data_IF_968279952606
#
_entry.id   IF_968279952606
#
_cell.length_a   1.000
_cell.length_b   1.000
_cell.length_c   1.000
_cell.angle_alpha   90.00
_cell.angle_beta   90.00
_cell.angle_gamma   90.00
#
_symmetry.space_group_name_H-M   'P 1'
#
loop_
_entity.id
_entity.type
_entity.pdbx_description
1 polymer ?
#
# COMPACT_ATOMS: atom_id res chain seq x y z
N UNK A 1 -10.08 -34.15 -56.63
CA UNK A 1 -9.79 -34.26 -54.95
C UNK A 1 -8.66 -32.92 -54.81
N UNK A 2 -9.04 -31.63 -53.81
CA UNK A 2 -8.50 -30.94 -53.71
C UNK A 2 -8.04 -31.10 -52.67
N UNK A 3 -6.30 -31.28 -52.11
CA UNK A 3 -5.98 -31.27 -50.95
C UNK A 3 -5.85 -29.63 -50.46
N UNK A 4 -6.23 -29.38 -49.04
CA UNK A 4 -6.17 -28.05 -47.77
C UNK A 4 -4.95 -27.96 -47.49
N UNK A 5 -4.49 -26.95 -47.79
CA UNK A 5 -2.95 -26.90 -47.06
C UNK A 5 -2.78 -26.96 -45.33
N UNK A 6 -2.26 -27.69 -45.09
CA UNK A 6 -2.46 -28.06 -43.38
C UNK A 6 -1.36 -26.39 -42.69
N UNK A 7 -2.27 -25.54 -42.39
CA UNK A 7 -1.61 -24.57 -41.41
C UNK A 7 -0.47 -25.62 -39.92
N UNK A 8 0.98 -24.99 -40.24
CA UNK A 8 2.35 -25.11 -38.90
C UNK A 8 1.67 -24.39 -38.05
N UNK A 9 1.17 -24.68 -36.92
CA UNK A 9 1.15 -23.70 -35.47
C UNK A 9 2.75 -23.82 -35.34
N UNK A 10 3.74 -22.69 -35.47
CA UNK A 10 4.53 -23.00 -34.73
C UNK A 10 4.37 -22.54 -33.26
N UNK A 11 5.54 -23.07 -32.14
CA UNK A 11 5.30 -23.20 -30.95
C UNK A 11 5.13 -21.71 -30.37
N UNK A 12 3.55 -21.60 -29.94
CA UNK A 12 3.64 -20.67 -29.06
C UNK A 12 4.77 -20.22 -27.54
N UNK A 13 5.37 -19.18 -28.13
CA UNK A 13 6.49 -18.90 -26.99
C UNK A 13 5.01 -18.98 -25.78
N UNK A 14 5.39 -19.42 -24.57
CA UNK A 14 4.53 -19.38 -23.50
C UNK A 14 5.03 -18.02 -22.79
N UNK A 15 3.36 -16.75 -23.02
CA UNK A 15 3.48 -15.73 -22.81
C UNK A 15 4.47 -15.53 -21.23
N UNK A 16 5.66 -15.07 -21.35
CA UNK A 16 6.45 -14.62 -20.15
C UNK A 16 5.52 -14.01 -19.16
N UNK A 17 5.16 -15.23 -18.14
CA UNK A 17 4.02 -14.20 -17.37
C UNK A 17 5.17 -13.29 -16.18
N UNK A 18 4.41 -12.29 -16.42
CA UNK A 18 5.04 -11.06 -15.65
C UNK A 18 4.82 -11.47 -14.27
N UNK A 19 5.82 -11.11 -13.19
CA UNK A 19 5.76 -11.16 -11.86
C UNK A 19 4.42 -10.37 -11.56
N UNK A 20 4.37 -10.43 -10.40
CA UNK A 20 3.09 -9.53 -9.64
C UNK A 20 3.44 -8.90 -7.95
N UNK A 21 2.91 -7.86 -7.99
CA UNK A 21 2.61 -7.50 -6.70
C UNK A 21 1.97 -7.72 -5.55
N UNK A 22 1.84 -8.19 -4.37
CA UNK A 22 0.86 -8.16 -3.38
C UNK A 22 1.31 -7.42 -1.89
N UNK A 23 0.44 -6.23 -1.77
CA UNK A 23 0.66 -4.89 -0.98
C UNK A 23 -0.09 -4.68 -0.08
N UNK A 24 0.06 -5.26 0.82
CA UNK A 24 -0.89 -5.24 2.32
C UNK A 24 -1.04 -3.97 2.59
N UNK A 25 -1.67 -3.15 3.22
CA UNK A 25 -1.88 -2.02 4.72
C UNK A 25 -1.03 -1.99 5.60
N UNK A 26 -0.81 -3.16 5.82
CA UNK A 26 -0.01 -3.23 7.54
C UNK A 26 -1.33 -4.37 8.16
N UNK A 27 -1.33 -4.76 9.45
CA UNK A 27 -2.03 -5.34 10.67
C UNK A 27 -2.83 -6.86 9.53
N UNK A 28 -2.21 -7.32 8.82
CA UNK A 28 -2.37 -8.85 7.82
C UNK A 28 -2.57 -9.74 9.23
N UNK A 29 -3.66 -10.33 9.21
CA UNK A 29 -4.64 -11.27 10.23
C UNK A 29 -3.78 -12.50 9.84
N UNK A 30 -4.04 -13.26 10.77
CA UNK A 30 -3.48 -14.75 10.73
C UNK A 30 -4.30 -15.49 9.69
N UNK A 31 -5.66 -15.24 9.94
CA UNK A 31 -6.88 -16.27 9.18
C UNK A 31 -7.05 -15.69 8.07
N UNK A 32 -6.60 -14.54 7.33
CA UNK A 32 -6.68 -13.90 6.13
C UNK A 32 -6.16 -14.75 4.89
N UNK A 33 -6.94 -16.16 5.00
CA UNK A 33 -6.59 -16.50 3.99
C UNK A 33 -7.00 -16.91 2.43
N UNK A 34 -7.82 -15.42 2.41
CA UNK A 34 -7.74 -14.59 0.95
C UNK A 34 -6.52 -14.09 0.49
N UNK A 35 -5.68 -13.41 1.27
CA UNK A 35 -4.64 -12.43 1.14
C UNK A 35 -3.56 -13.61 0.92
N UNK A 36 -2.99 -14.36 1.84
CA UNK A 36 -2.29 -15.37 1.98
C UNK A 36 -2.45 -16.76 0.66
N UNK A 37 -3.47 -16.97 0.64
CA UNK A 37 -3.93 -17.99 -0.63
C UNK A 37 -3.64 -17.10 -1.65
N UNK A 38 -3.68 -16.37 -2.22
CA UNK A 38 -3.37 -14.85 -3.33
C UNK A 38 -2.03 -15.09 -3.36
N UNK A 39 -0.71 -14.89 -2.53
CA UNK A 39 0.70 -14.92 -2.34
C UNK A 39 0.65 -16.44 -2.90
N UNK A 40 0.29 -16.94 -2.18
CA UNK A 40 0.65 -18.86 -2.62
C UNK A 40 0.37 -19.08 -4.08
N UNK A 41 -0.97 -19.05 -4.90
CA UNK A 41 -0.93 -19.00 -5.74
C UNK A 41 -0.45 -18.49 -6.94
N UNK A 42 0.21 -17.56 -6.80
CA UNK A 42 0.64 -16.37 -7.53
C UNK A 42 2.43 -17.09 -7.66
N UNK A 43 2.99 -17.44 -6.18
CA UNK A 43 3.95 -18.32 -6.35
C UNK A 43 4.01 -19.54 -6.60
N UNK A 44 3.23 -20.39 -7.48
CA UNK A 44 3.02 -21.66 -7.81
C UNK A 44 1.50 -22.46 -7.22
N UNK A 45 1.19 -21.93 -6.43
CA UNK A 45 -0.15 -22.81 -5.81
C UNK A 45 0.41 -23.53 -4.71
N UNK A 46 0.09 -24.97 -4.57
CA UNK A 46 0.50 -26.27 -3.51
C UNK A 46 2.20 -26.32 -3.84
N UNK A 47 2.77 -26.29 -4.79
CA UNK A 47 4.33 -26.05 -5.17
C UNK A 47 5.00 -24.90 -4.27
N UNK A 48 4.37 -23.44 -3.88
CA UNK A 48 4.94 -22.49 -3.87
C UNK A 48 6.36 -22.24 -2.85
N UNK A 49 6.87 -21.88 -2.81
CA UNK A 49 8.14 -21.67 -1.84
C UNK A 49 8.85 -20.18 -1.62
N UNK A 50 8.33 -19.79 -0.33
CA UNK A 50 8.15 -18.60 0.06
C UNK A 50 9.61 -18.10 0.95
N UNK A 51 10.16 -17.30 0.38
CA UNK A 51 11.39 -16.62 1.08
C UNK A 51 10.54 -15.02 1.77
N UNK A 52 10.87 -15.58 3.08
CA UNK A 52 10.19 -14.19 4.11
C UNK A 52 11.84 -13.39 4.77
N UNK A 53 11.28 -12.04 4.38
CA UNK A 53 12.13 -11.43 4.70
C UNK A 53 11.70 -9.80 5.54
N UNK A 54 12.28 -9.79 6.75
CA UNK A 54 12.08 -9.48 7.88
C UNK A 54 12.34 -8.47 8.61
N UNK A 55 13.69 -8.12 7.96
CA UNK A 55 15.10 -7.06 8.30
C UNK A 55 14.18 -5.76 8.81
N UNK A 56 12.66 -5.21 8.88
CA UNK A 56 12.37 -4.17 8.79
C UNK A 56 11.96 -4.30 10.31
N UNK A 57 12.11 -5.85 10.80
CA UNK A 57 12.28 -5.40 12.67
C UNK A 57 13.69 -5.29 12.99
N UNK A 58 13.29 -5.42 14.44
CA UNK A 58 14.88 -5.50 15.28
C UNK A 58 15.48 -6.67 14.91
N UNK A 59 16.59 -6.43 14.98
CA UNK A 59 17.10 -7.67 14.55
C UNK A 59 17.52 -8.60 16.51
N UNK A 60 18.13 -9.81 16.57
CA UNK A 60 18.57 -10.51 17.66
C UNK A 60 18.92 -9.84 18.59
N UNK A 61 20.35 -9.02 18.30
CA UNK A 61 20.94 -8.36 19.52
C UNK A 61 20.18 -7.00 19.80
N UNK A 62 19.03 -6.38 19.66
CA UNK A 62 18.17 -5.26 20.12
C UNK A 62 17.09 -6.05 21.19
N UNK A 63 17.01 -7.44 20.67
CA UNK A 63 15.62 -8.01 21.27
C UNK A 63 15.33 -8.85 22.50
N UNK A 64 15.20 -7.56 23.84
CA UNK A 64 15.18 -8.24 25.41
C UNK A 64 14.62 -9.58 25.40
N UNK A 65 13.92 -10.11 24.60
CA UNK A 65 13.08 -11.44 24.45
C UNK A 65 13.90 -12.31 23.77
N UNK A 66 14.74 -12.14 23.13
CA UNK A 66 15.51 -13.17 21.80
C UNK A 66 15.72 -14.59 22.03
N UNK A 67 15.96 -14.76 23.76
CA UNK A 67 15.99 -16.11 23.82
C UNK A 67 14.71 -17.05 24.11
N UNK A 68 13.83 -16.58 24.24
CA UNK A 68 12.30 -16.77 24.44
C UNK A 68 11.79 -16.83 23.65
N UNK A 69 11.19 -18.21 22.58
CA UNK A 69 10.41 -18.15 21.48
C UNK A 69 8.91 -17.84 21.36
N UNK A 70 8.44 -17.95 22.99
CA UNK A 70 7.17 -17.01 22.60
C UNK A 70 6.84 -15.74 22.74
N UNK A 71 8.03 -15.09 22.91
CA UNK A 71 8.28 -13.66 23.62
C UNK A 71 9.07 -13.00 22.37
N UNK A 72 9.83 -13.49 22.04
CA UNK A 72 11.01 -12.86 20.98
C UNK A 72 9.92 -12.19 19.97
N UNK A 73 10.46 -11.22 19.42
CA UNK A 73 10.06 -10.18 18.38
C UNK A 73 11.04 -9.66 17.18
N UNK A 74 11.89 -10.44 16.66
CA UNK A 74 13.15 -9.80 16.50
C UNK A 74 12.86 -10.26 14.48
N UNK A 75 13.80 -10.07 13.97
CA UNK A 75 13.61 -10.40 12.71
C UNK A 75 13.77 -11.76 12.30
N UNK A 76 14.32 -12.97 13.02
CA UNK A 76 14.77 -13.93 12.66
C UNK A 76 13.41 -15.18 13.43
N UNK A 77 12.59 -14.60 14.52
CA UNK A 77 11.60 -14.96 15.71
C UNK A 77 10.44 -14.69 13.75
N UNK A 78 10.09 -13.21 14.24
CA UNK A 78 9.33 -12.84 13.28
C UNK A 78 9.62 -13.42 11.77
N UNK A 79 10.79 -13.91 11.19
CA UNK A 79 11.03 -15.03 9.98
C UNK A 79 10.17 -16.40 10.48
N UNK A 80 10.26 -16.62 11.19
CA UNK A 80 9.77 -18.51 11.24
C UNK A 80 8.83 -18.47 11.39
N UNK A 81 8.04 -17.05 12.40
CA UNK A 81 6.28 -17.36 12.41
C UNK A 81 5.99 -17.22 11.05
N UNK A 82 6.35 -16.02 10.19
CA UNK A 82 5.53 -15.63 9.18
C UNK A 82 5.78 -17.08 7.92
N UNK A 83 6.77 -17.81 8.26
CA UNK A 83 7.29 -19.55 7.66
C UNK A 83 6.13 -20.32 7.95
N UNK A 84 6.22 -19.90 9.02
CA UNK A 84 4.95 -21.20 10.04
C UNK A 84 3.13 -20.31 9.04
N UNK A 85 3.35 -19.52 9.04
CA UNK A 85 1.60 -18.80 8.38
C UNK A 85 1.82 -19.34 7.19
N UNK A 86 2.52 -19.59 6.37
CA UNK A 86 2.24 -20.01 4.86
C UNK A 86 2.75 -20.93 4.44
N UNK A 87 3.01 -21.98 5.46
CA UNK A 87 3.16 -23.38 5.40
C UNK A 87 1.64 -23.66 6.16
N UNK A 88 0.90 -22.92 6.85
CA UNK A 88 -0.51 -23.21 7.36
C UNK A 88 -1.69 -23.12 6.20
N UNK A 89 -1.20 -21.87 5.83
CA UNK A 89 -1.79 -21.99 4.60
C UNK A 89 -1.96 -22.05 2.84
N UNK A 90 -0.92 -23.59 3.09
CA UNK A 90 -0.91 -24.19 2.15
C UNK A 90 0.48 -24.36 0.83
N UNK A 91 1.75 -23.21 1.53
CA UNK A 91 2.57 -23.42 0.82
C UNK A 91 3.89 -24.70 0.82
N UNK A 92 4.32 -25.12 -0.12
CA UNK A 92 5.04 -26.42 0.06
C UNK A 92 5.96 -26.38 0.78
N UNK A 93 6.67 -24.95 0.91
CA UNK A 93 7.61 -24.32 1.92
C UNK A 93 7.67 -22.76 2.11
N UNK A 94 8.12 -22.61 3.13
CA UNK A 94 8.45 -21.52 3.59
C UNK A 94 9.84 -21.27 4.71
N UNK A 95 10.53 -20.33 4.14
CA UNK A 95 11.31 -19.94 5.67
C UNK A 95 12.04 -18.89 5.23
N UNK A 96 12.72 -18.29 6.65
CA UNK A 96 13.34 -17.19 6.99
C UNK A 96 14.68 -17.00 5.68
N UNK A 97 15.04 -15.69 5.08
CA UNK A 97 16.04 -15.26 4.62
C UNK A 97 16.57 -14.25 5.60
N UNK A 98 18.42 -15.05 5.81
CA UNK A 98 18.98 -14.55 6.87
C UNK A 98 19.09 -12.83 6.96
N UNK A 99 18.44 -11.88 6.89
CA UNK A 99 18.82 -10.42 6.57
C UNK A 99 18.30 -9.73 7.47
N UNK A 100 19.12 -8.66 8.35
CA UNK A 100 18.95 -7.65 8.89
C UNK A 100 19.75 -6.78 9.03
N UNK A 101 19.90 -5.62 10.11
CA UNK A 101 20.94 -4.35 10.60
C UNK A 101 22.44 -5.38 10.90
N UNK A 102 21.97 -6.46 11.89
CA UNK A 102 23.18 -7.11 12.62
C UNK A 102 24.39 -7.90 11.26
N UNK A 103 22.93 -8.39 10.02
CA UNK A 103 23.56 -9.55 9.16
C UNK A 103 23.70 -8.37 7.68
N UNK A 104 23.99 -7.66 7.57
CA UNK A 104 23.99 -6.32 6.52
C UNK A 104 24.53 -7.30 5.25
N UNK A 105 26.29 -7.85 5.81
CA UNK A 105 26.90 -8.63 4.60
C UNK A 105 26.26 -9.83 4.03
N UNK A 106 25.49 -10.24 4.86
CA UNK A 106 24.14 -11.51 3.87
C UNK A 106 23.44 -11.22 2.68
N UNK A 107 23.25 -9.74 2.64
CA UNK A 107 22.47 -9.78 1.38
C UNK A 107 23.72 -9.78 0.17
N UNK A 108 25.10 -9.78 0.13
CA UNK A 108 25.87 -10.21 -1.13
C UNK A 108 26.94 -11.55 -0.65
N UNK A 109 25.90 -12.13 0.39
CA UNK A 109 26.44 -13.66 0.66
C UNK A 109 25.70 -14.40 -0.48
N UNK A 110 26.75 -15.15 -1.58
CA UNK A 110 26.25 -16.19 -2.72
C UNK A 110 25.33 -17.29 -2.00
N UNK A 111 25.52 -17.73 -0.67
CA UNK A 111 24.93 -18.73 -0.12
C UNK A 111 23.37 -17.93 -0.01
N UNK A 112 23.00 -17.17 0.15
CA UNK A 112 21.60 -16.51 0.78
C UNK A 112 21.29 -15.69 -0.88
N UNK A 113 21.60 -15.32 -1.70
CA UNK A 113 21.30 -15.72 -3.52
C UNK A 113 21.27 -16.80 -3.84
N UNK A 114 21.51 -17.83 -3.29
CA UNK A 114 20.95 -19.62 -4.00
C UNK A 114 19.64 -19.88 -2.77
N UNK A 115 19.89 -19.19 -1.81
CA UNK A 115 18.46 -19.61 -0.94
C UNK A 115 17.69 -19.02 -1.61
N UNK A 116 17.45 -17.58 -1.94
CA UNK A 116 16.65 -16.84 -2.51
C UNK A 116 16.20 -17.12 -4.15
N UNK A 117 17.30 -17.44 -4.98
CA UNK A 117 16.98 -18.15 -6.32
C UNK A 117 15.75 -19.53 -5.88
N UNK A 118 16.17 -19.87 -5.10
CA UNK A 118 15.20 -21.44 -4.78
C UNK A 118 13.95 -21.33 -4.63
N UNK A 119 13.62 -19.73 -4.36
CA UNK A 119 12.36 -19.38 -4.26
C UNK A 119 11.26 -19.11 -5.58
N UNK A 120 10.33 -19.22 -5.40
CA UNK A 120 9.28 -18.87 -6.10
C UNK A 120 8.45 -17.97 -5.82
N UNK A 121 8.28 -17.19 -4.70
CA UNK A 121 7.38 -15.82 -3.76
C UNK A 121 8.51 -14.98 -3.14
N UNK A 122 8.43 -13.97 -2.68
CA UNK A 122 9.06 -13.43 -1.41
C UNK A 122 7.93 -12.46 -0.89
N UNK A 123 7.95 -12.59 0.49
CA UNK A 123 7.03 -11.84 1.79
C UNK A 123 7.80 -10.90 2.18
N UNK A 124 7.27 -10.14 2.42
CA UNK A 124 8.36 -8.52 3.40
C UNK A 124 7.54 -8.41 4.07
N UNK A 125 8.08 -8.42 5.94
CA UNK A 125 7.34 -8.34 6.78
C UNK A 125 7.16 -6.53 6.79
N UNK A 126 6.52 -6.34 8.43
CA UNK A 126 6.75 -5.11 8.75
C UNK A 126 7.36 -4.46 9.70
N UNK A 127 7.46 -3.58 10.55
CA UNK A 127 8.35 -2.29 11.18
C UNK A 127 8.92 -1.23 10.65
N UNK A 128 10.43 -1.00 10.88
CA UNK A 128 11.31 0.58 9.97
C UNK A 128 11.68 -0.34 8.73
N UNK A 129 10.42 1.01 7.30
CA UNK A 129 11.34 0.38 5.90
C UNK A 129 12.56 0.54 5.87
N UNK A 130 13.13 1.66 6.68
CA UNK A 130 14.86 2.19 6.50
C UNK A 130 15.42 1.30 6.54
N UNK A 131 15.37 0.10 7.27
CA UNK A 131 16.16 -0.80 7.68
C UNK A 131 16.77 -1.60 6.20
N UNK A 132 15.25 -2.10 5.47
CA UNK A 132 15.55 -2.30 4.13
C UNK A 132 16.28 -1.99 3.11
N UNK A 133 16.16 -0.42 3.45
CA UNK A 133 17.18 0.58 2.86
C UNK A 133 18.25 -0.14 3.03
N UNK A 134 18.68 0.17 4.27
CA UNK A 134 20.55 -0.58 5.15
C UNK A 134 20.67 -1.50 4.68
N UNK A 135 19.25 -2.90 4.60
CA UNK A 135 20.42 -4.01 4.57
C UNK A 135 19.77 -4.20 3.05
N UNK A 136 19.22 -3.79 2.44
CA UNK A 136 19.36 -4.53 1.18
C UNK A 136 19.65 -3.85 -0.26
N UNK A 137 20.40 -2.64 0.21
CA UNK A 137 20.88 -1.36 -0.87
C UNK A 137 22.47 -1.31 -0.07
N UNK A 138 22.95 -0.52 -1.09
CA UNK A 138 24.45 -0.40 -1.13
C UNK A 138 24.78 1.15 -0.67
N UNK A 139 23.89 1.39 0.68
CA UNK A 139 24.28 3.12 1.09
C UNK A 139 23.91 4.03 0.17
N UNK A 140 24.87 4.90 0.10
CA UNK A 140 24.03 6.43 -0.09
C UNK A 140 24.42 6.13 -2.26
N UNK A 141 25.01 5.01 -2.06
CA UNK A 141 24.93 4.35 -4.10
C UNK A 141 23.43 4.31 -4.44
N UNK A 142 22.80 3.59 -3.12
CA UNK A 142 21.23 3.18 -3.45
C UNK A 142 21.79 2.01 -4.88
N UNK A 143 22.16 1.19 -4.64
CA UNK A 143 22.19 -0.03 -5.85
C UNK A 143 22.02 -1.48 -5.38
N UNK A 144 21.26 -2.22 -6.22
CA UNK A 144 21.11 -3.16 -5.18
C UNK A 144 21.94 -4.42 -4.74
N UNK A 145 21.89 -4.49 -3.88
CA UNK A 145 22.46 -5.30 -3.27
C UNK A 145 22.24 -7.12 -4.29
N UNK A 146 23.30 -7.98 -4.06
CA UNK A 146 22.99 -9.40 -5.06
C UNK A 146 21.95 -9.69 -4.54
N UNK A 147 21.69 -9.91 -3.18
CA UNK A 147 20.08 -10.43 -2.99
C UNK A 147 18.80 -9.52 -3.27
N UNK A 148 19.33 -8.53 -3.13
CA UNK A 148 17.69 -7.82 -4.09
C UNK A 148 17.69 -7.65 -5.85
N UNK A 149 19.24 -8.03 -6.54
CA UNK A 149 19.61 -7.95 -7.53
C UNK A 149 18.54 -8.96 -7.93
N UNK A 150 18.88 -10.23 -7.05
CA UNK A 150 18.18 -11.82 -7.85
C UNK A 150 16.98 -12.01 -7.63
N UNK A 151 16.36 -11.18 -6.04
CA UNK A 151 14.53 -10.74 -6.45
C UNK A 151 14.45 -10.57 -7.28
N UNK A 152 14.62 -9.21 -7.71
CA UNK A 152 14.21 -8.37 -9.25
C UNK A 152 14.10 -9.31 -10.44
N UNK A 153 15.55 -9.98 -10.78
CA UNK A 153 15.84 -11.05 -11.77
C UNK A 153 14.55 -12.18 -11.11
N UNK A 154 13.52 -12.70 -10.50
CA UNK A 154 12.82 -13.16 -10.04
C UNK A 154 11.53 -12.91 -10.86
N UNK A 155 11.39 -11.91 -9.76
CA UNK A 155 9.46 -11.46 -10.27
C UNK A 155 9.86 -10.85 -11.72
N UNK A 156 11.08 -10.42 -12.39
CA UNK A 156 10.99 -10.08 -13.76
C UNK A 156 10.69 -11.99 -14.70
N UNK A 157 10.62 -12.74 -13.90
CA UNK A 157 10.67 -14.21 -14.52
C UNK A 157 9.73 -14.64 -13.84
N UNK A 158 8.42 -13.99 -13.34
CA UNK A 158 7.12 -14.48 -12.64
C UNK A 158 6.96 -14.75 -11.27
N UNK A 159 7.63 -14.86 -10.73
CA UNK A 159 7.62 -14.64 -9.26
C UNK A 159 6.54 -13.69 -8.69
N UNK A 160 6.29 -13.69 -7.19
CA UNK A 160 5.47 -12.56 -6.61
C UNK A 160 6.35 -11.66 -5.36
N UNK A 161 6.43 -10.38 -5.88
CA UNK A 161 6.92 -10.11 -4.48
C UNK A 161 5.57 -9.10 -3.82
N UNK A 162 5.89 -9.51 -2.19
CA UNK A 162 4.33 -9.40 -1.24
C UNK A 162 4.95 -8.88 -0.59
N UNK A 163 4.37 -7.98 0.96
CA UNK A 163 4.75 -7.34 1.87
C UNK A 163 3.53 -6.68 2.26
N UNK A 164 3.60 -6.39 3.99
CA UNK A 164 2.94 -5.97 4.78
C UNK A 164 3.28 -4.36 5.62
N UNK A 165 2.75 -3.25 6.10
CA UNK A 165 3.16 -2.32 6.22
C UNK A 165 4.79 -1.89 5.76
N UNK A 166 6.19 -1.37 6.13
CA UNK A 166 6.90 -1.68 5.88
C UNK A 166 7.23 -2.53 4.24
N UNK A 167 6.94 -3.78 4.40
CA UNK A 167 7.54 -4.51 3.38
C UNK A 167 6.47 -4.25 2.07
N UNK A 168 5.30 -3.50 2.46
CA UNK A 168 4.43 -3.13 1.10
C UNK A 168 5.08 -1.84 0.88
N UNK A 169 5.69 -0.50 1.84
CA UNK A 169 5.83 0.97 1.81
C UNK A 169 7.70 0.84 0.62
N UNK A 170 8.20 -0.18 1.09
CA UNK A 170 9.50 -0.52 0.07
C UNK A 170 9.25 -0.87 -1.06
N UNK A 171 8.61 -1.46 -1.82
CA UNK A 171 7.98 -1.70 -3.38
C UNK A 171 8.27 -0.11 -4.11
N UNK A 172 8.11 1.00 -3.46
CA UNK A 172 7.55 2.38 -4.23
C UNK A 172 9.09 2.15 -4.49
N UNK A 173 8.62 3.59 -5.67
CA UNK A 173 9.97 4.09 -6.70
C UNK A 173 10.45 5.67 -5.87
N UNK A 174 10.43 6.75 -6.37
CA UNK A 174 10.90 7.82 -6.21
C UNK A 174 10.35 8.35 -4.72
N UNK A 175 10.65 8.82 -3.80
CA UNK A 175 9.88 9.60 -2.76
C UNK A 175 9.51 8.36 -1.88
N UNK A 176 9.43 7.64 -1.31
CA UNK A 176 8.99 6.44 -0.50
C UNK A 176 9.20 6.95 0.38
N UNK A 177 7.88 7.04 2.00
CA UNK A 177 7.51 7.99 2.83
C UNK A 177 8.66 7.06 3.69
N UNK A 178 9.14 7.59 4.21
CA UNK A 178 10.09 7.32 5.33
C UNK A 178 9.20 7.49 7.33
N UNK A 179 8.64 8.61 7.31
CA UNK A 179 8.02 9.08 8.44
C UNK A 179 6.51 9.44 8.35
N UNK A 180 6.08 10.40 9.29
CA UNK A 180 5.18 11.81 9.55
C UNK A 180 4.01 11.20 9.57
N UNK A 181 2.46 12.44 10.62
CA UNK A 181 1.38 12.76 10.58
C UNK A 181 1.01 13.34 9.50
N UNK A 182 -0.18 13.48 9.49
CA UNK A 182 -0.97 14.12 8.21
C UNK A 182 -1.42 15.70 8.86
N UNK A 183 -1.35 16.14 10.24
CA UNK A 183 -1.55 16.90 10.84
C UNK A 183 -0.32 18.23 10.32
N UNK A 184 0.99 17.57 10.90
CA UNK A 184 2.65 18.02 10.98
C UNK A 184 2.62 17.96 9.30
N UNK A 185 2.22 16.98 8.49
CA UNK A 185 2.58 17.14 7.11
C UNK A 185 1.95 18.43 6.04
N UNK A 186 0.61 18.99 6.82
CA UNK A 186 -0.02 20.08 6.41
C UNK A 186 0.11 21.29 6.56
N UNK A 187 0.94 21.81 7.99
CA UNK A 187 1.29 22.70 8.19
C UNK A 187 3.01 23.16 8.16
N UNK A 188 3.78 21.69 8.26
CA UNK A 188 4.93 21.74 7.93
C UNK A 188 5.65 21.90 6.51
N UNK A 189 4.96 20.88 5.64
CA UNK A 189 5.32 19.79 4.85
C UNK A 189 5.89 18.71 4.60
N UNK A 190 6.87 18.26 3.39
CA UNK A 190 7.26 16.81 3.32
C UNK A 190 9.07 17.02 3.00
N UNK A 191 9.81 16.60 3.98
CA UNK A 191 11.21 16.71 3.88
C UNK A 191 12.28 15.58 3.46
N UNK A 192 13.57 15.57 2.45
CA UNK A 192 14.09 14.29 2.61
C UNK A 192 14.83 14.14 4.00
N UNK A 193 14.85 12.67 4.07
CA UNK A 193 15.07 12.16 5.06
C UNK A 193 14.46 11.36 5.85
N UNK A 194 15.34 10.47 6.78
CA UNK A 194 14.56 9.96 7.69
C UNK A 194 14.71 10.61 9.50
N UNK A 195 13.99 10.43 9.69
CA UNK A 195 13.90 11.71 11.46
C UNK A 195 13.38 11.14 12.63
N UNK A 196 14.19 11.30 13.79
CA UNK A 196 13.55 10.83 14.81
C UNK A 196 12.18 11.24 15.67
N UNK A 197 11.87 12.31 14.88
CA UNK A 197 10.40 13.21 15.42
C UNK A 197 9.61 12.20 13.78
N UNK A 198 9.10 11.17 14.42
CA UNK A 198 8.09 10.57 13.87
C UNK A 198 7.15 11.05 13.42
N UNK A 199 6.99 12.22 13.37
CA UNK A 199 5.36 12.94 13.49
C UNK A 199 5.83 13.87 12.05
N UNK A 200 7.14 14.46 12.10
CA UNK A 200 7.92 15.04 11.01
C UNK A 200 7.85 14.24 9.29
N UNK A 201 6.77 15.02 8.71
CA UNK A 201 6.66 14.44 7.11
C UNK A 201 8.25 14.09 6.44
N UNK A 202 8.39 12.70 6.56
CA UNK A 202 10.18 12.53 5.70
C UNK A 202 9.28 11.39 5.05
N UNK A 203 10.17 12.00 3.43
CA UNK A 203 10.78 11.13 2.60
C UNK A 203 11.82 10.70 2.30
N UNK A 204 12.37 9.44 1.29
CA UNK A 204 13.67 9.61 0.75
C UNK A 204 13.78 9.29 -1.13
N UNK A 205 14.16 10.31 -1.18
CA UNK A 205 13.94 11.11 -2.63
C UNK A 205 14.34 9.73 -3.99
N UNK A 206 15.17 8.61 -3.51
CA UNK A 206 15.63 7.51 -4.32
C UNK A 206 14.91 6.31 -4.18
N UNK A 207 13.91 6.67 -3.27
CA UNK A 207 12.91 5.67 -3.22
C UNK A 207 13.06 4.52 -2.11
N UNK A 208 12.37 3.03 -2.31
CA UNK A 208 13.16 1.79 -2.41
C UNK A 208 13.13 1.19 -3.49
N UNK A 209 12.94 -0.15 -3.44
CA UNK A 209 13.29 -1.30 -4.21
C UNK A 209 12.84 -0.94 -6.19
N UNK A 210 11.43 -0.04 -6.11
CA UNK A 210 11.34 0.59 -7.00
C UNK A 210 10.72 -0.29 -7.88
N UNK A 211 9.51 -1.40 -7.16
CA UNK A 211 8.75 -2.41 -8.12
C UNK A 211 7.46 -1.92 -8.38
N UNK A 212 7.33 -0.90 -7.94
CA UNK A 212 5.96 -0.06 -8.76
C UNK A 212 6.62 1.63 -8.98
N UNK A 213 6.07 1.99 -9.70
CA UNK A 213 6.60 3.28 -10.50
C UNK A 213 5.22 4.03 -10.74
N UNK A 214 4.09 3.29 -10.85
CA UNK A 214 2.52 4.13 -11.11
C UNK A 214 1.72 5.03 -10.25
N UNK A 215 2.66 4.95 -8.83
CA UNK A 215 2.14 5.75 -7.70
C UNK A 215 3.08 5.56 -6.62
N UNK A 216 2.87 6.66 -5.86
CA UNK A 216 3.26 6.76 -4.30
C UNK A 216 2.11 5.78 -3.65
N UNK A 217 2.94 4.89 -2.45
CA UNK A 217 2.63 4.37 -1.62
C UNK A 217 2.28 5.04 0.44
N UNK A 218 1.03 4.62 0.53
CA UNK A 218 1.15 4.90 1.96
C UNK A 218 0.29 3.61 2.55
N UNK A 219 1.06 3.30 3.94
CA UNK A 219 0.20 2.01 4.55
C UNK A 219 -0.40 2.54 5.58
N UNK A 220 -1.20 1.85 6.31
CA UNK A 220 -2.04 2.20 7.46
C UNK A 220 -2.66 3.35 7.16
N UNK A 221 -2.93 3.62 7.08
CA UNK A 221 -3.73 5.32 6.16
C UNK A 221 -4.80 5.43 6.81
N UNK A 222 -5.82 4.68 6.45
CA UNK A 222 -7.32 4.96 7.34
C UNK A 222 -6.66 4.67 8.60
N UNK A 223 -6.48 3.74 9.34
CA UNK A 223 -6.08 3.41 10.71
C UNK A 223 -5.21 4.55 11.40
N UNK A 224 -4.73 5.04 10.71
CA UNK A 224 -3.63 5.97 11.36
C UNK A 224 -4.19 7.82 10.84
N UNK A 225 -5.10 7.40 10.02
CA UNK A 225 -5.23 8.72 9.56
C UNK A 225 -4.55 9.11 8.36
N UNK A 226 -3.92 9.38 7.79
CA UNK A 226 -2.46 9.67 6.59
C UNK A 226 -3.08 9.99 5.57
N UNK A 227 -4.20 10.47 5.34
CA UNK A 227 -4.46 11.07 3.66
C UNK A 227 -3.99 12.00 3.75
N UNK A 228 -4.26 12.79 4.75
CA UNK A 228 -3.63 14.25 4.94
C UNK A 228 -2.42 14.25 4.15
N UNK A 229 -1.11 13.24 5.04
CA UNK A 229 0.45 13.32 5.05
C UNK A 229 0.78 13.07 3.08
N UNK A 230 -0.65 11.86 2.88
CA UNK A 230 -0.04 11.21 1.56
C UNK A 230 -0.22 12.62 0.56
N UNK A 231 -1.70 13.18 0.52
CA UNK A 231 -1.80 13.87 -0.35
C UNK A 231 -0.57 15.24 -0.20
N UNK A 232 -0.13 15.40 1.04
CA UNK A 232 0.88 16.54 0.98
C UNK A 232 2.10 16.05 0.17
N UNK A 233 2.39 14.51 0.75
CA UNK A 233 3.72 14.11 -0.17
C UNK A 233 3.75 14.30 -1.63
N UNK A 234 2.57 14.07 -2.11
CA UNK A 234 2.59 13.98 -3.52
C UNK A 234 2.27 15.07 -3.96
N UNK A 235 1.93 16.27 -3.41
CA UNK A 235 1.92 17.80 -3.76
C UNK A 235 3.27 18.35 -3.46
N UNK A 236 4.25 17.88 -2.76
CA UNK A 236 5.52 18.63 -2.50
C UNK A 236 6.38 17.99 -3.67
N UNK A 237 6.38 16.47 -3.90
CA UNK A 237 7.20 15.81 -4.71
C UNK A 237 6.60 16.22 -6.36
N UNK A 238 5.68 16.61 -6.65
CA UNK A 238 4.62 16.39 -8.17
C UNK A 238 4.27 14.68 -8.61
N UNK A 239 3.53 14.11 -7.67
CA UNK A 239 3.48 12.51 -7.93
C UNK A 239 1.33 13.17 -8.04
N UNK A 240 1.17 12.67 -9.14
CA UNK A 240 -0.21 12.38 -9.96
C UNK A 240 -0.99 11.37 -9.10
N UNK A 241 -0.56 10.57 -8.32
CA UNK A 241 -1.04 9.02 -7.56
C UNK A 241 -0.31 9.03 -6.28
N UNK A 242 -1.52 8.13 -5.39
CA UNK A 242 -1.49 7.63 -4.34
C UNK A 242 -2.30 6.19 -4.37
N UNK A 243 -1.51 5.21 -3.90
CA UNK A 243 -1.84 4.18 -3.73
C UNK A 243 -2.28 4.39 -1.46
N UNK A 244 -3.27 4.36 -1.00
CA UNK A 244 -3.26 4.40 0.31
C UNK A 244 -4.08 3.67 0.46
N UNK A 245 -2.85 2.42 1.31
CA UNK A 245 -3.23 1.61 1.50
C UNK A 245 -4.00 0.81 3.10
N UNK A 246 -5.25 0.26 3.44
CA UNK A 246 -5.72 -0.25 4.61
C UNK A 246 -4.95 -1.72 4.97
N UNK A 247 -5.30 -1.48 6.20
CA UNK A 247 -5.06 -2.65 6.97
C UNK A 247 -5.56 -3.86 6.44
N UNK A 248 -5.10 -4.60 7.18
CA UNK A 248 -5.45 -6.55 6.68
C UNK A 248 -6.35 -7.00 5.32
N UNK A 249 -5.79 -5.66 3.74
CA UNK A 249 -5.87 -5.62 2.81
C UNK A 249 -4.89 -5.20 1.98
N UNK A 250 -4.80 -6.07 0.70
CA UNK A 250 -3.86 -6.14 -0.23
C UNK A 250 -4.38 -5.20 -1.56
N UNK A 251 -3.25 -4.56 -2.31
CA UNK A 251 -3.42 -4.54 -3.75
C UNK A 251 -2.92 -5.28 -4.37
N UNK A 252 -3.38 -5.99 -5.18
CA UNK A 252 -2.62 -7.46 -6.32
C UNK A 252 -2.40 -6.04 -7.40
N UNK A 253 -1.07 -6.37 -7.57
CA UNK A 253 -0.56 -5.37 -9.06
C UNK A 253 -0.12 -6.98 -9.68
N UNK A 254 -0.80 -7.09 -11.15
CA UNK A 254 -0.33 -8.03 -11.80
C UNK A 254 0.53 -7.20 -12.96
N UNK A 255 1.60 -7.61 -13.05
CA UNK A 255 2.63 -7.02 -14.67
C UNK A 255 2.88 -5.80 -13.94
N UNK A 256 3.47 -5.25 -12.86
CA UNK A 256 3.68 -4.39 -12.55
C UNK A 256 4.73 -3.03 -13.43
N UNK A 257 5.11 -2.37 -14.24
CA UNK A 257 5.83 -1.14 -14.86
C UNK A 257 5.45 -1.87 -16.09
N UNK A 258 4.51 -2.30 -16.64
CA UNK A 258 3.92 -2.25 -18.08
C UNK A 258 3.03 -2.21 -18.66
N UNK A 259 2.60 -2.16 -19.69
CA UNK A 259 1.26 -1.78 -20.38
C UNK A 259 0.07 -2.32 -20.06
N UNK A 260 0.45 -3.72 -19.66
CA UNK A 260 -0.94 -4.38 -18.69
C UNK A 260 -0.91 -4.30 -17.29
N UNK A 261 -0.20 -3.51 -16.83
CA UNK A 261 -0.27 -3.26 -15.47
C UNK A 261 -1.85 -2.85 -15.08
N UNK A 262 -2.28 -3.68 -13.98
CA UNK A 262 -3.79 -3.81 -14.17
C UNK A 262 -4.02 -4.20 -12.13
N UNK A 263 -4.72 -3.48 -11.37
CA UNK A 263 -4.94 -3.37 -10.07
C UNK A 263 -6.23 -4.09 -9.49
N UNK A 264 -5.87 -5.19 -8.82
CA UNK A 264 -7.15 -5.48 -7.83
C UNK A 264 -7.45 -5.42 -6.11
N UNK A 265 -8.17 -5.14 -5.55
CA UNK A 265 -8.20 -4.53 -4.20
C UNK A 265 -8.91 -6.13 -3.75
N UNK A 266 -8.11 -6.86 -2.41
CA UNK A 266 -8.50 -7.72 -1.94
C UNK A 266 -8.10 -7.65 -0.24
N UNK A 267 -9.51 -7.58 0.13
CA UNK A 267 -9.54 -7.74 1.82
C UNK A 267 -10.23 -7.16 2.71
N UNK A 268 -10.92 -7.35 3.21
CA UNK A 268 -11.85 -6.74 4.58
C UNK A 268 -12.08 -5.10 4.61
N UNK A 269 -11.10 -4.44 4.18
CA UNK A 269 -11.45 -3.24 4.05
C UNK A 269 -10.85 -2.77 2.83
N UNK A 270 -10.13 -1.77 2.19
CA UNK A 270 -9.79 -1.04 1.12
C UNK A 270 -8.38 -0.29 0.85
N UNK A 271 -8.70 0.27 -0.50
CA UNK A 271 -7.48 0.96 -1.25
C UNK A 271 -7.77 2.05 -1.41
N UNK A 272 -7.41 3.35 -1.05
CA UNK A 272 -7.73 4.55 -1.36
C UNK A 272 -6.50 4.93 -2.70
N UNK A 273 -7.10 5.45 -3.72
CA UNK A 273 -6.54 6.05 -5.03
C UNK A 273 -6.64 7.57 -4.57
N UNK A 274 -5.52 8.35 -4.30
CA UNK A 274 -5.65 9.85 -4.27
C UNK A 274 -5.13 10.31 -5.17
N UNK A 275 -6.31 11.10 -6.25
CA UNK A 275 -6.02 11.57 -7.70
C UNK A 275 -5.19 13.19 -7.60
N UNK A 276 -4.55 13.55 -8.05
CA UNK A 276 -4.16 14.85 -8.02
C UNK A 276 -4.02 14.93 -9.32
N UNK A 277 -4.28 15.02 -10.61
CA UNK A 277 -4.17 15.81 -11.99
C UNK A 277 -4.97 17.02 -12.21
N UNK A 278 -5.79 16.89 -11.28
CA UNK A 278 -6.82 17.68 -11.37
C UNK A 278 -6.28 19.01 -10.22
N UNK A 279 -5.60 18.71 -9.31
CA UNK A 279 -5.23 19.74 -7.77
C UNK A 279 -4.55 20.72 -7.91
N UNK A 280 -5.29 21.80 -7.42
CA UNK A 280 -4.65 23.26 -7.35
C UNK A 280 -4.01 23.34 -6.26
N UNK A 281 -2.68 23.28 -5.77
CA UNK A 281 -2.21 23.78 -4.71
C UNK A 281 -1.67 25.15 -4.07
N UNK A 282 -1.50 26.22 -3.28
CA UNK A 282 -1.09 27.13 -3.20
C UNK A 282 -0.85 27.08 -1.32
N UNK A 283 0.00 27.85 -1.20
CA UNK A 283 1.50 28.03 -0.10
C UNK A 283 1.15 29.63 0.63
N UNK A 284 0.60 30.70 0.02
CA UNK A 284 0.63 32.00 -0.44
C UNK A 284 0.16 32.62 1.63
N UNK A 285 -0.82 31.78 1.82
CA UNK A 285 -1.31 31.57 3.51
C UNK A 285 -1.91 30.53 3.87
N UNK A 286 -0.51 29.86 4.17
CA UNK A 286 -0.75 28.15 4.35
C UNK A 286 -1.08 27.24 3.40
N UNK A 287 -0.48 25.87 3.69
CA UNK A 287 -0.66 25.25 2.38
C UNK A 287 -2.11 24.72 2.47
N UNK A 288 -2.36 25.14 1.42
CA UNK A 288 -4.15 24.48 0.92
C UNK A 288 -4.21 23.67 -0.33
N UNK A 289 -4.92 23.03 -0.73
CA UNK A 289 -5.23 22.21 -2.10
C UNK A 289 -6.72 21.86 -2.33
N UNK A 290 -6.87 22.23 -3.40
CA UNK A 290 -8.45 21.85 -3.98
C UNK A 290 -8.84 20.82 -5.18
N UNK A 291 -9.50 20.46 -5.36
CA UNK A 291 -9.60 20.06 -6.83
C UNK A 291 -9.17 18.14 -7.10
N UNK A 292 -8.51 17.65 -5.93
CA UNK A 292 -7.84 16.56 -5.88
C UNK A 292 -9.16 15.46 -5.62
N UNK A 293 -8.82 14.15 -6.04
CA UNK A 293 -9.90 12.97 -6.03
C UNK A 293 -9.49 11.98 -4.94
N UNK A 294 -10.50 11.55 -4.74
CA UNK A 294 -10.34 10.50 -3.53
C UNK A 294 -11.62 9.20 -3.87
N UNK A 295 -10.49 8.38 -4.56
CA UNK A 295 -11.68 6.82 -5.08
C UNK A 295 -11.12 5.50 -3.99
N UNK A 296 -12.23 5.31 -3.31
CA UNK A 296 -12.26 4.36 -2.47
C UNK A 296 -12.51 3.07 -2.70
N UNK A 297 -11.99 2.27 -2.93
CA UNK A 297 -11.30 0.93 -3.56
C UNK A 297 -11.96 -0.20 -2.85
N UNK A 298 -12.71 -1.27 -2.72
CA UNK A 298 -13.10 -2.49 -1.92
C UNK A 298 -13.22 -3.76 -2.29
N UNK A 299 -13.45 -4.69 -1.53
CA UNK A 299 -12.91 -5.89 -2.39
C UNK A 299 -13.48 -6.32 -3.63
N UNK A 300 -12.53 -6.99 -4.91
CA UNK A 300 -12.82 -7.46 -5.60
C UNK A 300 -12.58 -6.13 -6.82
N UNK A 301 -12.74 -4.52 -6.23
CA UNK A 301 -12.99 -3.64 -7.36
C UNK A 301 -11.27 -3.58 -7.96
N UNK A 302 -11.62 -3.10 -9.00
CA UNK A 302 -10.14 -3.06 -10.06
C UNK A 302 -10.07 -1.54 -10.32
N UNK A 303 -8.56 -1.29 -10.72
CA UNK A 303 -8.03 -0.04 -11.28
C UNK A 303 -7.22 -0.53 -12.18
N UNK A 304 -7.49 0.41 -13.09
CA UNK A 304 -6.26 0.47 -14.69
C UNK A 304 -5.48 1.84 -14.26
N UNK A 305 -4.19 1.83 -13.87
CA UNK A 305 -3.03 2.92 -13.75
C UNK A 305 -2.41 3.52 -14.50
N UNK A 306 -3.07 2.96 -16.06
CA UNK A 306 -2.88 3.64 -17.49
C UNK A 306 -3.76 4.67 -17.92
N UNK A 307 -5.00 4.31 -17.89
CA UNK A 307 -6.53 4.63 -18.03
C UNK A 307 -7.38 5.75 -16.83
N UNK A 308 -6.44 5.38 -15.77
CA UNK A 308 -7.11 6.01 -14.79
C UNK A 308 -8.12 5.90 -14.66
N UNK A 309 -9.07 4.25 -14.79
CA UNK A 309 -10.31 3.55 -14.56
C UNK A 309 -10.77 2.65 -13.44
N UNK A 310 -11.45 3.40 -12.78
CA UNK A 310 -12.08 2.55 -11.92
C UNK A 310 -13.26 1.64 -12.49
N UNK A 311 -12.99 0.22 -12.21
CA UNK A 311 -14.11 -0.97 -12.16
C UNK A 311 -14.48 -1.56 -10.98
N UNK A 312 -15.57 -0.87 -10.00
CA UNK A 312 -16.57 -1.46 -9.16
C UNK A 312 -16.39 -2.91 -9.79
N UNK A 313 -16.43 -3.57 -8.30
CA UNK A 313 -16.61 -5.46 -8.74
C UNK A 313 -18.20 -5.61 -9.10
N UNK A 314 -18.26 -6.49 -9.97
CA UNK A 314 -19.78 -7.21 -11.02
C UNK A 314 -20.40 -7.53 -9.74
N UNK A 315 -20.66 -7.77 -8.43
CA UNK A 315 -21.50 -7.69 -7.36
C UNK A 315 -21.53 -6.94 -6.94
N UNK A 316 -21.27 -5.51 -6.82
CA UNK A 316 -21.68 -4.23 -6.58
C UNK A 316 -22.60 -3.91 -7.56
N UNK A 317 -23.46 -2.89 -7.06
CA UNK A 317 -24.54 -1.86 -7.73
C UNK A 317 -24.39 -0.37 -7.66
N UNK A 318 -24.93 0.70 -8.55
CA UNK A 318 -24.71 2.00 -8.11
C UNK A 318 -25.52 2.17 -7.14
N UNK A 319 -24.84 3.00 -6.02
CA UNK A 319 -26.31 3.58 -4.84
C UNK A 319 -26.57 4.56 -5.35
N UNK A 320 -28.17 4.67 -5.02
CA UNK A 320 -28.97 5.73 -4.88
C UNK A 320 -28.98 6.32 -3.70
N UNK A 321 -28.40 7.35 -3.14
CA UNK A 321 -28.44 7.66 -1.73
C UNK A 321 -29.80 7.90 -1.05
N UNK A 322 -30.13 7.29 -0.63
CA UNK A 322 -31.78 7.17 0.20
C UNK A 322 -31.95 7.76 1.84
N UNK A 323 -30.52 8.57 2.14
CA UNK A 323 -30.16 8.57 3.58
C UNK A 323 -30.86 10.49 3.41
N UNK A 324 -31.58 10.03 4.95
CA UNK A 324 -31.96 12.19 5.05
C UNK A 324 -31.21 12.68 6.18
N UNK A 325 -30.63 11.50 7.00
CA UNK A 325 -29.52 11.72 7.96
C UNK A 325 -28.59 12.85 7.65
N UNK A 326 -27.98 14.09 8.05
CA UNK A 326 -27.23 14.75 8.22
C UNK A 326 -26.06 14.02 8.06
N UNK A 327 -24.73 14.36 7.68
CA UNK A 327 -23.41 13.95 7.42
C UNK A 327 -22.52 14.59 8.94
N UNK A 328 -22.76 13.41 9.96
CA UNK A 328 -22.72 14.11 11.16
C UNK A 328 -21.12 14.94 11.62
N UNK A 329 -21.08 16.12 12.25
CA UNK A 329 -19.88 17.03 12.34
C UNK A 329 -18.77 15.71 12.50
N UNK A 330 -17.81 16.12 12.53
CA UNK A 330 -15.97 15.42 12.46
C UNK A 330 -15.18 16.95 12.26
N UNK A 331 -14.42 16.95 13.88
CA UNK A 331 -13.21 17.56 14.68
C UNK A 331 -11.98 17.27 14.75
N UNK A 332 -12.10 15.56 14.09
CA UNK A 332 -11.16 14.86 13.77
C UNK A 332 -10.69 13.96 12.11
N UNK A 333 -10.47 14.87 11.73
CA UNK A 333 -10.66 13.82 10.45
C UNK A 333 -9.35 13.23 9.96
N UNK A 334 -8.39 13.25 10.60
CA UNK A 334 -7.42 12.19 10.47
C UNK A 334 -6.59 11.86 11.30
N UNK A 335 -7.71 11.08 12.59
CA UNK A 335 -7.76 10.28 13.61
C UNK A 335 -5.94 10.93 14.37
N UNK A 336 -6.20 11.91 14.99
CA UNK A 336 -4.67 12.83 15.50
C UNK A 336 -4.00 11.21 16.55
N UNK A 337 -3.17 11.70 16.45
CA UNK A 337 -2.29 11.21 17.85
C UNK A 337 -2.75 11.87 18.93
N UNK A 338 -2.59 12.74 19.11
CA UNK A 338 -3.12 13.61 20.03
C UNK A 338 -4.46 13.91 20.76
N UNK A 339 -5.35 12.98 19.85
CA UNK A 339 -6.77 13.36 20.08
C UNK A 339 -6.81 11.47 20.59
N UNK A 340 -7.28 11.93 22.35
CA UNK A 340 -7.35 10.29 22.71
C UNK A 340 -8.77 9.59 22.45
N UNK A 341 -9.64 10.40 22.72
CA UNK A 341 -11.05 9.95 21.58
C UNK A 341 -11.35 10.23 20.28
N UNK A 342 -10.14 10.00 19.28
CA UNK A 342 -10.26 9.81 17.89
C UNK A 342 -10.64 8.50 17.72
N UNK A 343 -11.38 8.04 16.56
CA UNK A 343 -11.84 6.72 16.20
C UNK A 343 -11.15 6.91 14.54
N UNK A 344 -10.40 6.09 14.58
CA UNK A 344 -9.30 5.12 13.00
C UNK A 344 -10.72 5.11 12.17
N UNK A 345 -9.80 5.10 10.83
CA UNK A 345 -10.83 5.68 9.60
C UNK A 345 -12.14 7.06 9.30
N UNK A 346 -11.46 7.97 10.10
CA UNK A 346 -11.78 9.40 10.20
C UNK A 346 -12.81 9.55 8.71
N UNK A 347 -11.15 9.65 7.44
CA UNK A 347 -11.45 10.47 6.84
C UNK A 347 -12.60 9.98 6.09
N UNK A 348 -12.51 8.35 5.90
CA UNK A 348 -13.16 7.84 5.14
C UNK A 348 -14.64 7.45 5.79
N UNK A 349 -14.87 7.84 7.44
CA UNK A 349 -16.40 7.77 7.74
C UNK A 349 -17.09 9.05 7.02
N UNK A 350 -16.54 9.96 7.30
CA UNK A 350 -17.01 11.24 6.86
C UNK A 350 -17.32 11.23 5.05
N UNK A 351 -16.39 10.31 4.25
CA UNK A 351 -16.70 10.50 3.04
C UNK A 351 -17.91 9.92 2.51
N UNK A 352 -17.97 8.46 3.44
CA UNK A 352 -19.23 7.03 3.40
C UNK A 352 -20.47 7.72 3.67
N UNK A 353 -20.72 8.77 5.16
CA UNK A 353 -21.66 9.64 5.83
C UNK A 353 -22.12 10.60 4.33
N UNK A 354 -21.32 11.17 3.62
CA UNK A 354 -21.71 12.23 2.88
C UNK A 354 -22.27 10.77 1.63
N UNK A 355 -21.84 10.24 1.47
CA UNK A 355 -22.13 9.08 0.36
C UNK A 355 -23.29 9.08 0.10
N UNK A 356 -24.00 8.32 1.77
CA UNK A 356 -24.88 7.56 1.71
C UNK A 356 -26.42 9.12 1.71
N UNK A 357 -25.94 10.22 2.18
CA UNK A 357 -26.76 11.53 2.16
C UNK A 357 -27.66 12.15 0.87
N UNK A 358 -28.66 12.03 1.31
CA UNK A 358 -29.48 12.54 -0.43
C UNK A 358 -29.03 13.62 -0.82
N UNK A 359 -29.70 14.54 0.56
CA UNK A 359 -29.63 15.84 0.93
C UNK A 359 -27.94 17.13 0.88
N UNK A 360 -27.31 16.42 0.86
CA UNK A 360 -25.99 17.13 1.13
C UNK A 360 -25.17 16.50 -0.34
N UNK A 361 -24.59 17.52 -0.71
CA UNK A 361 -23.37 17.37 -1.98
C UNK A 361 -22.19 17.96 -1.36
N UNK A 362 -22.53 18.21 -0.23
CA UNK A 362 -20.90 18.86 0.60
C UNK A 362 -20.78 18.29 1.80
N UNK A 363 -19.51 17.60 2.33
CA UNK A 363 -19.38 17.85 3.72
C UNK A 363 -18.03 18.28 4.50
N UNK A 364 -17.77 18.77 5.38
CA UNK A 364 -16.59 18.98 5.75
C UNK A 364 -16.43 18.79 7.30
N UNK A 365 -15.03 18.36 7.34
CA UNK A 365 -14.24 18.08 8.24
C UNK A 365 -13.08 18.61 8.87
N UNK A 366 -12.78 18.68 9.79
CA UNK A 366 -11.68 19.75 10.72
C UNK A 366 -10.27 18.71 11.44
N UNK A 367 -8.85 19.45 11.54
CA UNK A 367 -8.09 18.78 12.16
C UNK A 367 -8.79 18.89 13.82
N UNK A 368 -8.18 17.71 14.04
CA UNK A 368 -8.01 17.95 15.95
C UNK A 368 -7.50 19.48 16.55
N UNK A 369 -6.46 19.48 15.85
CA UNK A 369 -5.64 20.94 16.08
C UNK A 369 -6.09 22.08 15.93
N UNK A 370 -5.43 22.96 16.06
CA UNK A 370 -5.95 24.98 16.19
C UNK A 370 -5.15 25.47 15.65
N UNK A 371 -4.07 25.23 15.23
CA UNK A 371 -2.93 26.07 14.59
C UNK A 371 -1.76 25.67 14.06
N UNK A 372 -2.06 25.87 12.91
CA UNK A 372 -3.68 26.54 12.34
C UNK A 372 -4.86 24.83 12.29
N UNK A 373 -5.81 25.21 12.39
CA UNK A 373 -7.00 24.48 12.34
C UNK A 373 -6.66 23.93 10.24
N UNK A 374 -6.66 23.01 9.85
CA UNK A 374 -6.94 22.64 8.64
C UNK A 374 -8.60 22.26 8.59
N UNK A 375 -9.76 22.71 7.44
CA UNK A 375 -10.98 22.22 7.22
C UNK A 375 -11.00 21.24 5.85
N UNK A 376 -11.10 19.94 5.94
CA UNK A 376 -10.73 18.91 4.76
C UNK A 376 -12.48 19.22 3.86
N UNK A 377 -12.82 19.65 2.82
CA UNK A 377 -14.34 19.87 2.20
C UNK A 377 -14.30 17.95 1.55
N UNK A 378 -15.13 18.02 1.54
CA UNK A 378 -15.81 16.66 0.76
C UNK A 378 -17.10 17.09 -0.53
N UNK A 379 -16.52 16.91 -1.35
CA UNK A 379 -18.07 17.12 -2.25
C UNK A 379 -18.16 15.55 -3.55
N UNK A 380 -19.14 15.76 -3.49
CA UNK A 380 -20.09 15.31 -4.72
C UNK A 380 -19.93 15.96 -6.14
N UNK A 381 -19.30 15.89 -7.00
CA UNK A 381 -19.32 16.94 -7.96
C UNK A 381 -19.54 15.48 -9.46
N UNK A 382 -19.49 16.24 -10.65
CA UNK A 382 -19.85 15.76 -11.87
C UNK A 382 -18.77 14.38 -11.81
N UNK A 383 -19.36 13.23 -11.44
CA UNK A 383 -18.26 11.80 -11.94
C UNK A 383 -18.58 11.31 -10.47
N UNK A 384 -18.76 11.80 -9.48
CA UNK A 384 -18.72 11.18 -8.46
C UNK A 384 -19.91 9.94 -8.43
N UNK A 385 -19.42 8.66 -7.96
CA UNK A 385 -20.42 7.53 -7.66
C UNK A 385 -19.95 6.92 -5.93
N UNK A 386 -20.94 6.46 -5.73
CA UNK A 386 -20.86 5.20 -5.03
C UNK A 386 -21.71 3.89 -5.39
N UNK A 387 -20.60 2.60 -4.57
CA UNK A 387 -21.25 1.55 -4.53
C UNK A 387 -21.40 0.68 -3.48
N UNK A 388 -22.48 -0.24 -4.12
CA UNK A 388 -22.78 -1.53 -3.04
C UNK A 388 -23.09 -2.49 -3.62
N UNK A 389 -22.63 -3.60 -2.28
CA UNK A 389 -23.30 -4.48 -2.34
C UNK A 389 -24.20 -5.29 -1.79
N UNK A 390 -24.78 -4.32 -0.68
CA UNK A 390 -26.46 -4.87 0.23
C UNK A 390 -27.35 -4.03 -0.31
N UNK A 391 -27.08 -3.33 -1.44
CA UNK A 391 -27.64 -1.77 -1.86
C UNK A 391 -27.77 -0.92 -0.83
N UNK A 392 -27.17 -0.61 0.43
CA UNK A 392 -27.58 0.30 1.59
C UNK A 392 -26.32 1.22 1.69
N UNK A 393 -24.93 -0.13 1.91
CA UNK A 393 -24.39 0.44 3.09
C UNK A 393 -22.92 0.80 1.51
N UNK A 394 -22.41 2.65 1.53
CA UNK A 394 -21.51 2.47 0.35
C UNK A 394 -20.13 2.06 0.82
N UNK A 395 -19.72 1.08 0.20
CA UNK A 395 -18.56 0.41 -0.44
C UNK A 395 -17.96 1.10 -0.78
N UNK A 396 -17.92 1.20 -2.12
CA UNK A 396 -17.22 1.81 -3.12
C UNK A 396 -17.38 3.13 -3.24
N UNK A 397 -15.95 4.15 -2.87
CA UNK A 397 -16.62 5.62 -3.55
C UNK A 397 -15.73 5.94 -4.52
N UNK A 398 -15.76 6.56 -5.97
CA UNK A 398 -15.41 6.79 -7.19
C UNK A 398 -15.56 8.21 -7.78
N UNK A 399 -14.35 8.98 -7.80
CA UNK A 399 -14.01 10.51 -7.31
C UNK A 399 -14.43 11.47 -7.03
N UNK A 400 -14.94 11.23 -5.72
CA UNK A 400 -14.94 12.35 -4.20
C UNK A 400 -14.54 13.45 -4.10
N UNK A 401 -14.76 14.63 -4.76
CA UNK A 401 -13.71 15.90 -4.75
C UNK A 401 -12.97 16.09 -3.26
N UNK A 402 -12.03 16.23 -3.08
CA UNK A 402 -11.11 16.95 -2.15
C UNK A 402 -10.63 18.41 -1.85
N UNK A 403 -10.89 18.66 -0.51
CA UNK A 403 -9.88 19.98 -0.52
C UNK A 403 -9.66 20.19 0.99
N UNK A 404 -8.72 20.65 0.96
CA UNK A 404 -8.10 20.87 2.27
C UNK A 404 -7.29 22.48 2.29
N UNK A 405 -8.00 23.33 2.90
CA UNK A 405 -7.19 24.77 3.59
C UNK A 405 -7.33 24.71 4.99
N UNK A 406 -6.58 25.76 5.58
CA UNK A 406 -6.77 26.50 7.22
C UNK A 406 -7.47 27.09 7.14
N UNK A 407 -8.00 27.15 8.26
CA UNK A 407 -9.27 27.92 8.28
C UNK A 407 -8.60 28.94 9.33
#
# INVERSE_FOLDING_TARGET
>A
MTTAPVAQAGPERPDRTAGSLVLIGGGLKDDNTAVYGEIIRRAGGPAARIGVITAASVPESQDPNAGDPARCSNSACNGAYYAGLFKRHGAAHAEWVPLDIDHVANADSDAVVAQVNSMSGFFFGGGDQYRYLTTLLHGDAHTDSKVLAAIRAKLARGAVVSGSSAGAQIVSGPDMVSGGESYEALRDGSAPGYFDDATRLGYIPRGGFGFLSSGLIDTHTGAYGREGRAYRLAADTGHDRVYALEENTALVVDAPGSRRERMTVLGPNGVAVLDLRSAHVRTDAGWSMRNARYTYLTQSDRYDPHTWTTRPAADKRRLRPAGTTPVPVNTDVFFSASNPAGTPYSFRTTARALASARAQSTATATTFETDPRFTVTFSKTRGFSAWSGDGATPQTLVDLQIGIAPR
#
